data_IF_164156024387
#
_entry.id   IF_164156024387
#
_cell.length_a   1.000
_cell.length_b   1.000
_cell.length_c   1.000
_cell.angle_alpha   90.00
_cell.angle_beta   90.00
_cell.angle_gamma   90.00
#
_symmetry.space_group_name_H-M   'P 1'
#
loop_
_entity.id
_entity.type
_entity.pdbx_description
1 polymer ?
#
# COMPACT_ATOMS: atom_id res chain seq x y z
N UNK A 1 -9.49 -27.42 15.80
CA UNK A 1 -10.44 -27.01 14.76
C UNK A 1 -9.63 -25.45 14.48
N UNK A 2 -8.22 -25.00 14.79
CA UNK A 2 -7.70 -23.68 14.70
C UNK A 2 -6.59 -23.91 13.18
N UNK A 3 -6.58 -24.77 12.76
CA UNK A 3 -5.63 -24.71 11.34
C UNK A 3 -6.22 -23.92 10.08
N UNK A 4 -7.48 -23.99 9.74
CA UNK A 4 -7.85 -23.14 8.90
C UNK A 4 -8.24 -21.77 9.01
N UNK A 5 -8.26 -21.29 10.02
CA UNK A 5 -8.10 -19.56 9.97
C UNK A 5 -6.92 -19.11 10.21
N UNK A 6 -5.50 -19.51 10.21
CA UNK A 6 -4.52 -19.39 10.70
C UNK A 6 -3.70 -18.89 9.12
N UNK A 7 -3.83 -19.82 8.62
CA UNK A 7 -2.86 -20.15 6.64
C UNK A 7 -3.87 -18.41 6.07
N UNK A 8 -5.42 -18.62 6.46
CA UNK A 8 -5.89 -17.67 5.30
C UNK A 8 -5.45 -16.09 6.15
N UNK A 9 -5.55 -15.75 7.36
CA UNK A 9 -5.25 -14.92 8.05
C UNK A 9 -3.91 -14.68 7.97
N UNK A 10 -3.10 -15.51 7.88
CA UNK A 10 -1.58 -15.31 7.62
C UNK A 10 -0.79 -14.80 6.06
N UNK A 11 -2.24 -14.99 5.56
CA UNK A 11 -1.93 -14.35 3.73
C UNK A 11 -2.37 -13.49 4.07
N UNK A 12 -3.57 -13.12 4.37
CA UNK A 12 -4.20 -11.80 4.38
C UNK A 12 -3.19 -10.51 4.92
N UNK A 13 -2.63 -10.92 5.94
CA UNK A 13 -1.58 -10.02 7.08
C UNK A 13 -0.42 -9.51 6.15
N UNK A 14 -0.07 -10.74 5.26
CA UNK A 14 1.21 -10.33 4.25
C UNK A 14 1.11 -9.84 2.99
N UNK A 15 -0.53 -9.92 3.10
CA UNK A 15 -0.02 -9.08 1.71
C UNK A 15 -0.62 -7.79 2.36
N UNK A 16 -1.63 -6.70 3.78
CA UNK A 16 -1.48 -5.77 3.75
C UNK A 16 -0.37 -5.25 4.08
N UNK A 17 0.65 -5.65 4.79
CA UNK A 17 1.83 -5.17 5.00
C UNK A 17 2.51 -5.36 4.26
N UNK A 18 2.66 -5.98 2.84
CA UNK A 18 3.49 -5.36 1.65
C UNK A 18 2.63 -4.11 1.23
N UNK A 19 1.53 -4.14 1.48
CA UNK A 19 0.69 -2.97 0.05
C UNK A 19 1.49 -1.86 1.10
N UNK A 20 1.18 -1.61 2.35
CA UNK A 20 1.42 -0.31 2.91
C UNK A 20 2.64 0.10 2.25
N UNK A 21 3.62 -0.98 2.58
CA UNK A 21 5.02 -0.51 2.47
C UNK A 21 5.49 -0.07 0.86
N UNK A 22 4.65 -1.12 0.73
CA UNK A 22 4.39 -0.54 -1.36
C UNK A 22 4.19 0.76 -1.43
N UNK A 23 2.83 1.34 -0.55
CA UNK A 23 2.44 2.70 -1.22
C UNK A 23 3.60 3.76 -0.49
N UNK A 24 4.47 3.59 0.64
CA UNK A 24 5.26 4.73 0.99
C UNK A 24 6.49 4.48 -0.20
N UNK A 25 6.76 3.29 -0.86
CA UNK A 25 8.19 3.34 -1.90
C UNK A 25 7.61 3.88 -3.01
N UNK A 26 6.57 3.34 -3.21
CA UNK A 26 5.85 3.91 -4.56
C UNK A 26 5.74 5.67 -4.13
N UNK A 27 5.26 6.10 -3.51
CA UNK A 27 5.12 7.79 -2.97
C UNK A 27 6.80 7.92 -3.21
N UNK A 28 7.75 7.57 -2.81
CA UNK A 28 8.98 8.20 -2.79
C UNK A 28 9.28 7.84 -4.38
N UNK A 29 9.36 6.92 -5.16
CA UNK A 29 9.85 7.06 -6.08
C UNK A 29 9.00 7.78 -7.09
N UNK A 30 7.85 8.13 -7.08
CA UNK A 30 6.89 8.90 -7.71
C UNK A 30 7.22 10.72 -7.72
N UNK A 31 8.24 10.70 -6.35
CA UNK A 31 8.93 11.85 -6.15
C UNK A 31 9.65 11.98 -6.92
N UNK A 32 10.35 10.81 -6.51
CA UNK A 32 12.15 11.11 -7.28
C UNK A 32 12.04 10.99 -8.64
N UNK A 33 10.70 10.57 -9.34
CA UNK A 33 10.98 11.00 -10.57
C UNK A 33 10.56 12.10 -10.96
N UNK A 34 9.21 12.71 -10.34
CA UNK A 34 8.98 14.35 -10.78
C UNK A 34 9.81 15.33 -10.50
N UNK A 35 10.68 14.97 -9.32
CA UNK A 35 12.10 16.05 -8.91
C UNK A 35 12.97 15.78 -9.98
N UNK A 36 13.26 14.55 -10.39
CA UNK A 36 14.57 14.59 -11.67
C UNK A 36 13.60 15.04 -12.95
N UNK A 37 12.76 14.99 -13.46
CA UNK A 37 11.99 15.30 -15.00
C UNK A 37 11.94 16.74 -14.12
N UNK A 38 11.46 17.46 -13.40
CA UNK A 38 11.52 18.60 -12.63
C UNK A 38 13.16 19.24 -13.28
N UNK A 39 14.11 18.80 -13.07
CA UNK A 39 15.35 19.46 -12.63
C UNK A 39 16.27 19.01 -14.10
N UNK A 40 15.49 17.96 -14.61
CA UNK A 40 16.80 17.39 -16.11
C UNK A 40 16.18 17.06 -16.89
N UNK A 41 15.10 17.57 -16.95
CA UNK A 41 13.65 17.38 -18.36
C UNK A 41 13.61 15.91 -18.66
N UNK A 42 12.47 15.24 -19.68
CA UNK A 42 11.89 13.99 -19.82
C UNK A 42 12.79 13.47 -20.60
N UNK A 43 13.92 13.24 -21.05
CA UNK A 43 14.47 12.20 -22.14
C UNK A 43 15.70 11.50 -20.90
N UNK A 44 15.59 10.33 -20.95
CA UNK A 44 15.89 9.43 -20.50
C UNK A 44 17.63 9.23 -20.67
N UNK A 45 17.84 9.55 -21.77
CA UNK A 45 19.38 9.54 -22.68
C UNK A 45 20.05 10.15 -21.90
N UNK A 46 19.39 11.78 -21.71
CA UNK A 46 20.05 13.38 -20.73
C UNK A 46 19.69 13.45 -19.66
N UNK A 47 18.86 12.93 -19.05
CA UNK A 47 18.95 12.73 -17.45
C UNK A 47 19.10 11.29 -17.04
N UNK A 48 19.84 11.41 -16.49
CA UNK A 48 20.63 9.54 -15.39
C UNK A 48 19.69 9.57 -14.14
N UNK A 49 19.12 10.27 -13.55
CA UNK A 49 18.85 10.74 -12.24
C UNK A 49 17.50 10.11 -12.27
N UNK A 50 16.49 10.78 -14.08
CA UNK A 50 15.12 10.32 -14.15
C UNK A 50 15.81 8.74 -14.76
N UNK A 51 16.17 8.16 -14.86
CA UNK A 51 16.48 6.60 -15.59
C UNK A 51 16.53 6.32 -14.53
N UNK A 52 17.65 6.64 -13.28
CA UNK A 52 17.82 5.48 -12.27
C UNK A 52 16.28 5.40 -11.82
N UNK A 53 15.80 6.54 -11.36
CA UNK A 53 14.49 6.59 -10.85
C UNK A 53 13.18 5.93 -11.30
N UNK A 54 13.22 5.70 -12.73
CA UNK A 54 12.64 4.47 -13.51
C UNK A 54 12.61 3.52 -13.05
N UNK A 55 14.04 3.39 -13.18
CA UNK A 55 14.59 1.54 -12.66
C UNK A 55 14.16 1.24 -11.59
N UNK A 56 14.56 1.90 -11.09
CA UNK A 56 13.85 1.58 -8.92
C UNK A 56 12.15 1.24 -9.71
N UNK A 57 11.12 1.95 -10.47
CA UNK A 57 9.92 1.75 -10.16
C UNK A 57 9.44 0.48 -10.96
N UNK A 58 10.53 0.20 -12.14
CA UNK A 58 10.17 -0.90 -12.80
C UNK A 58 10.63 -1.94 -12.08
N UNK A 59 11.62 -1.73 -10.97
CA UNK A 59 12.02 -2.69 -10.04
C UNK A 59 10.35 -3.55 -8.88
N UNK A 60 9.81 -2.13 -8.45
CA UNK A 60 8.81 -2.46 -7.56
C UNK A 60 7.52 -2.56 -8.09
N UNK A 61 7.87 -2.86 -9.78
CA UNK A 61 6.24 -3.15 -10.84
C UNK A 61 5.48 -1.90 -10.43
N UNK A 62 5.76 -1.15 -10.03
CA UNK A 62 4.81 0.32 -11.13
C UNK A 62 4.54 0.00 -11.80
N UNK A 63 3.36 0.28 -12.50
CA UNK A 63 2.24 0.35 -13.71
C UNK A 63 3.08 1.68 -14.38
N UNK A 64 3.26 1.34 -15.76
CA UNK A 64 3.43 2.44 -16.83
C UNK A 64 2.92 3.68 -16.83
N UNK A 65 1.72 3.62 -16.49
CA UNK A 65 1.05 5.06 -16.45
C UNK A 65 1.21 5.76 -14.99
N UNK A 66 1.00 5.15 -14.29
CA UNK A 66 1.94 5.86 -12.75
C UNK A 66 3.42 6.35 -13.03
N UNK A 67 3.97 5.59 -13.64
CA UNK A 67 5.83 6.53 -14.05
C UNK A 67 5.23 8.11 -14.88
N UNK A 68 4.56 7.30 -16.26
CA UNK A 68 4.37 8.39 -17.06
C UNK A 68 3.30 9.77 -16.27
N UNK A 69 2.72 9.70 -15.51
CA UNK A 69 1.70 10.78 -14.73
C UNK A 69 3.10 11.25 -14.24
N UNK A 70 4.07 10.30 -13.15
CA UNK A 70 5.35 11.34 -12.54
C UNK A 70 5.98 12.11 -13.39
N UNK A 71 6.34 11.84 -14.37
CA UNK A 71 6.81 12.54 -15.48
C UNK A 71 5.91 13.73 -16.18
N UNK A 72 5.14 13.51 -16.46
CA UNK A 72 3.76 14.30 -16.89
C UNK A 72 3.58 15.54 -16.07
N UNK A 73 3.84 14.99 -14.68
CA UNK A 73 4.05 16.24 -13.64
C UNK A 73 5.07 17.10 -13.20
N UNK A 74 6.59 16.23 -13.47
CA UNK A 74 7.49 17.10 -13.58
C UNK A 74 7.80 18.03 -14.69
N UNK A 75 6.98 17.96 -16.24
CA UNK A 75 7.70 18.73 -16.90
C UNK A 75 5.85 19.94 -16.77
N UNK A 76 5.18 19.47 -15.84
CA UNK A 76 4.16 20.42 -16.03
C UNK A 76 3.06 20.20 -17.09
N UNK A 77 2.71 19.16 -17.44
CA UNK A 77 1.77 18.53 -18.26
C UNK A 77 0.79 18.32 -18.11
N UNK A 78 0.54 18.19 -16.59
CA UNK A 78 -0.62 17.92 -15.61
C UNK A 78 -0.69 18.52 -14.51
N UNK A 79 -1.63 19.23 -14.12
CA UNK A 79 -1.78 20.10 -12.98
C UNK A 79 -2.30 18.34 -11.49
N UNK A 80 -1.60 18.81 -10.79
CA UNK A 80 -1.80 17.70 -9.02
C UNK A 80 -1.28 17.98 -8.02
N UNK A 81 -1.42 17.74 -6.93
CA UNK A 81 -0.71 18.02 -5.62
C UNK A 81 0.47 16.76 -5.19
N UNK A 82 1.06 16.97 -4.45
CA UNK A 82 1.83 15.78 -4.23
C UNK A 82 0.91 14.31 -4.45
N UNK A 83 0.79 12.91 -3.89
CA UNK A 83 0.20 11.72 -3.46
C UNK A 83 0.24 12.06 -2.25
N UNK A 84 -1.06 11.65 -2.23
CA UNK A 84 -1.49 11.47 -0.52
C UNK A 84 -2.06 9.94 -0.27
N UNK A 85 -2.07 9.98 0.75
CA UNK A 85 -2.95 8.51 1.59
C UNK A 85 -4.22 8.80 1.74
N UNK A 86 -5.44 8.16 1.58
CA UNK A 86 -6.70 7.74 2.09
C UNK A 86 -6.93 6.84 2.63
N UNK A 87 -8.04 6.80 3.13
CA UNK A 87 -8.81 5.47 3.42
C UNK A 87 -10.08 5.56 3.62
N UNK A 88 -11.05 4.53 2.82
CA UNK A 88 -12.26 4.75 2.85
C UNK A 88 -12.58 3.69 3.79
N UNK A 89 -14.10 3.52 4.65
CA UNK A 89 -14.61 2.20 5.27
C UNK A 89 -16.01 2.14 4.89
N UNK A 90 -16.09 0.90 4.79
CA UNK A 90 -17.73 0.10 4.35
C UNK A 90 -17.78 -0.87 4.60
N UNK A 91 -18.97 -1.30 4.09
CA UNK A 91 -19.64 -2.92 3.71
C UNK A 91 -19.81 -3.19 2.08
N UNK A 92 -19.03 -4.49 1.92
CA UNK A 92 -19.58 -5.21 0.87
C UNK A 92 -20.51 -5.59 0.48
N UNK A 93 -21.24 -6.65 -0.44
CA UNK A 93 -22.31 -7.33 -0.29
C UNK A 93 -22.16 -8.48 0.30
N UNK A 94 -22.74 -8.65 0.86
CA UNK A 94 -23.57 -9.72 2.18
C UNK A 94 -23.11 -9.12 3.22
N UNK A 95 -22.53 -7.71 4.03
CA UNK A 95 -22.54 -7.21 5.05
C UNK A 95 -20.98 -7.83 5.61
N UNK A 96 -19.90 -7.74 4.29
CA UNK A 96 -18.55 -8.04 5.08
C UNK A 96 -18.08 -6.82 5.03
N UNK A 97 -17.13 -6.41 5.86
CA UNK A 97 -16.52 -5.07 6.03
C UNK A 97 -15.64 -5.26 5.25
N UNK A 98 -15.05 -3.79 4.48
CA UNK A 98 -13.90 -3.26 3.74
C UNK A 98 -13.37 -1.54 4.15
N UNK A 99 -11.81 -2.28 4.08
CA UNK A 99 -11.35 -1.15 4.48
C UNK A 99 -10.56 -1.06 3.08
N UNK A 100 -10.46 0.25 2.14
CA UNK A 100 -9.88 0.83 1.22
C UNK A 100 -8.64 1.99 1.73
N UNK A 101 -7.16 1.13 1.20
CA UNK A 101 -6.32 2.63 1.66
C UNK A 101 -6.40 2.68 0.32
N UNK A 102 -5.84 3.89 -0.32
CA UNK A 102 -5.47 4.79 -1.62
C UNK A 102 -4.41 5.30 -1.63
N UNK A 103 -3.67 5.70 -2.37
CA UNK A 103 -2.50 6.42 -2.76
C UNK A 103 -3.07 7.42 -4.16
N UNK A 104 -3.09 8.70 -4.01
CA UNK A 104 -3.82 9.21 -4.97
C UNK A 104 -2.83 10.82 -5.16
N UNK A 105 -3.02 11.52 -6.01
CA UNK A 105 -3.15 12.78 -6.44
C UNK A 105 -4.25 13.80 -6.19
N UNK A 106 -5.28 13.17 -6.29
CA UNK A 106 -6.73 13.91 -6.83
C UNK A 106 -7.42 13.14 -5.78
N UNK A 107 -7.87 13.77 -4.84
CA UNK A 107 -8.81 13.30 -3.64
C UNK A 107 -10.12 13.20 -4.30
N UNK A 108 -10.70 14.09 -5.00
CA UNK A 108 -12.22 14.24 -5.56
C UNK A 108 -12.41 13.53 -6.42
N UNK A 109 -11.46 13.08 -7.28
CA UNK A 109 -11.55 11.96 -8.77
C UNK A 109 -11.53 10.37 -7.85
N UNK A 110 -10.66 10.34 -6.84
CA UNK A 110 -10.80 9.10 -6.34
C UNK A 110 -12.00 8.90 -5.50
N UNK A 111 -12.46 9.36 -4.55
CA UNK A 111 -13.85 9.52 -3.72
C UNK A 111 -15.20 9.09 -4.95
N UNK A 112 -14.94 9.91 -5.94
CA UNK A 112 -15.77 9.54 -6.94
C UNK A 112 -16.08 8.04 -7.36
N UNK A 113 -15.00 7.48 -7.96
CA UNK A 113 -14.89 6.46 -8.45
C UNK A 113 -14.92 5.19 -7.21
N UNK A 114 -14.75 5.48 -5.97
CA UNK A 114 -15.04 4.48 -5.07
C UNK A 114 -16.17 4.76 -4.43
N UNK A 115 -17.18 5.69 -4.83
CA UNK A 115 -18.36 5.44 -4.73
C UNK A 115 -19.17 4.84 -5.59
N UNK A 116 -18.71 5.12 -7.15
CA UNK A 116 -19.20 4.06 -8.21
C UNK A 116 -18.64 3.03 -7.77
N UNK A 117 -17.57 2.41 -7.67
CA UNK A 117 -17.54 1.24 -7.47
C UNK A 117 -18.45 0.55 -6.38
N UNK A 118 -18.45 0.84 -5.77
CA UNK A 118 -19.23 0.79 -4.30
C UNK A 118 -21.16 0.42 -4.99
N UNK A 119 -21.37 1.80 -5.11
CA UNK A 119 -22.81 1.53 -5.68
C UNK A 119 -23.16 0.30 -6.90
N UNK A 120 -22.25 0.61 -7.68
CA UNK A 120 -22.18 -0.81 -8.53
C UNK A 120 -22.68 -1.96 -8.08
N UNK A 121 -21.36 -2.05 -7.74
CA UNK A 121 -21.68 -3.76 -6.71
C UNK A 121 -22.23 -4.20 -5.69
N UNK A 122 -23.30 -3.09 -4.96
CA UNK A 122 -24.49 -2.96 -3.89
C UNK A 122 -23.44 -3.27 -2.68
N UNK A 123 -22.59 -2.55 -2.30
CA UNK A 123 -21.34 -1.68 -1.30
C UNK A 123 -22.41 -0.97 -0.89
N UNK A 124 -21.98 -0.51 0.23
CA UNK A 124 -22.13 0.46 1.21
C UNK A 124 -21.22 1.39 2.07
N UNK A 125 -20.80 2.62 1.14
CA UNK A 125 -19.64 3.11 1.81
C UNK A 125 -20.13 3.83 3.26
N UNK A 126 -19.38 4.30 3.96
CA UNK A 126 -19.52 4.29 5.61
C UNK A 126 -18.27 5.76 5.58
N UNK A 127 -18.78 5.81 6.48
CA UNK A 127 -18.27 7.02 7.73
C UNK A 127 -16.68 6.39 7.93
N UNK A 128 -15.46 7.69 8.37
CA UNK A 128 -14.35 7.12 9.06
C UNK A 128 -15.18 6.56 10.31
N UNK A 129 -14.05 5.52 10.46
CA UNK A 129 -14.57 4.43 12.20
C UNK A 129 -15.30 3.62 11.98
N UNK A 130 -16.34 2.85 11.29
CA UNK A 130 -17.93 2.67 10.31
C UNK A 130 -17.89 0.89 10.55
N UNK A 131 -16.07 0.95 10.65
CA UNK A 131 -15.90 -0.33 10.29
C UNK A 131 -14.10 -1.00 10.85
N UNK A 132 -13.27 0.12 11.04
CA UNK A 132 -12.01 -0.02 11.23
C UNK A 132 -11.67 -0.69 12.82
N UNK A 133 -12.71 -0.59 13.37
CA UNK A 133 -12.83 -1.26 15.09
C UNK A 133 -13.14 -2.95 15.00
N UNK A 134 -13.26 -3.20 13.42
CA UNK A 134 -13.12 -4.48 13.07
C UNK A 134 -11.80 -5.19 12.86
N UNK A 135 -10.80 -4.49 13.03
CA UNK A 135 -9.56 -4.32 12.45
C UNK A 135 -8.05 -4.12 13.50
N UNK A 136 -7.58 -5.29 12.96
CA UNK A 136 -6.78 -4.82 13.86
C UNK A 136 -5.09 -4.66 13.28
N UNK A 137 -4.35 -4.08 13.39
CA UNK A 137 -3.18 -3.60 12.55
C UNK A 137 -1.88 -5.08 13.36
N UNK A 138 -1.22 -5.45 12.90
CA UNK A 138 -0.04 -6.50 13.19
C UNK A 138 1.14 -6.42 12.51
N UNK A 139 1.53 -6.46 12.99
CA UNK A 139 3.11 -6.93 12.62
C UNK A 139 3.17 -8.24 12.16
N UNK A 140 3.29 -8.64 11.02
CA UNK A 140 3.58 -9.78 10.89
C UNK A 140 5.74 -10.27 10.18
N UNK A 141 6.04 -11.51 11.22
CA UNK A 141 7.25 -12.07 10.48
C UNK A 141 7.29 -12.83 10.17
N UNK A 142 7.71 -13.46 8.97
CA UNK A 142 8.07 -14.81 8.73
C UNK A 142 9.83 -15.81 8.72
N UNK A 143 9.35 -16.48 9.67
CA UNK A 143 10.77 -16.84 9.63
C UNK A 143 10.82 -18.41 8.78
N UNK A 144 12.06 -18.95 9.42
CA UNK A 144 12.47 -20.80 8.44
C UNK A 144 11.99 -21.79 9.62
N UNK A 145 11.37 -22.66 9.33
CA UNK A 145 10.52 -23.24 9.98
C UNK A 145 11.37 -24.23 11.16
N UNK A 146 12.99 -24.13 11.16
CA UNK A 146 13.98 -24.54 11.53
C UNK A 146 14.70 -23.28 12.80
N UNK A 147 13.93 -22.18 12.67
CA UNK A 147 14.37 -20.73 13.86
C UNK A 147 14.14 -21.46 15.20
N UNK A 148 14.72 -20.60 15.77
CA UNK A 148 14.30 -21.14 17.33
C UNK A 148 13.44 -20.33 18.09
N UNK A 149 12.27 -20.57 18.35
CA UNK A 149 10.67 -19.88 18.80
C UNK A 149 11.44 -19.32 20.09
N UNK A 150 12.08 -19.54 21.23
CA UNK A 150 12.21 -19.23 22.07
C UNK A 150 13.16 -17.53 22.24
N UNK A 151 13.82 -17.49 21.40
CA UNK A 151 14.55 -16.85 20.31
C UNK A 151 14.17 -15.70 19.88
N UNK A 152 13.34 -16.06 18.78
CA UNK A 152 12.16 -14.77 18.37
C UNK A 152 11.38 -14.72 19.22
N UNK A 153 10.57 -15.28 20.22
CA UNK A 153 9.62 -14.12 21.35
C UNK A 153 10.75 -13.37 22.08
N UNK A 154 11.86 -13.85 22.33
CA UNK A 154 12.83 -12.53 23.27
C UNK A 154 13.41 -11.49 22.91
N UNK A 155 13.88 -11.86 21.44
CA UNK A 155 13.50 -10.96 20.69
C UNK A 155 12.72 -9.22 20.49
N UNK A 156 11.46 -10.46 20.21
CA UNK A 156 10.52 -9.48 19.85
C UNK A 156 9.81 -8.67 21.21
N UNK A 157 10.24 -9.49 22.29
CA UNK A 157 10.09 -8.24 23.43
C UNK A 157 10.95 -7.65 23.77
N UNK A 158 12.03 -7.73 24.20
CA UNK A 158 13.13 -6.71 23.69
C UNK A 158 12.88 -5.23 22.69
N UNK A 159 12.74 -5.66 21.86
CA UNK A 159 12.12 -4.99 20.75
C UNK A 159 10.74 -3.98 20.81
N UNK A 160 9.87 -4.13 21.79
CA UNK A 160 9.16 -3.99 22.35
C UNK A 160 7.74 -4.21 21.63
N UNK A 161 7.78 -5.55 21.81
CA UNK A 161 6.78 -6.11 21.36
C UNK A 161 5.00 -6.28 22.70
N UNK A 162 3.63 -5.81 22.07
CA UNK A 162 3.07 -6.23 23.00
C UNK A 162 2.47 -7.31 23.37
N UNK A 163 2.19 -7.85 22.34
CA UNK A 163 2.18 -9.56 22.13
C UNK A 163 2.42 -10.16 21.18
N UNK A 164 2.54 -11.36 21.42
CA UNK A 164 3.49 -12.03 20.24
C UNK A 164 2.53 -13.47 20.37
N UNK A 165 2.17 -13.87 19.20
CA UNK A 165 1.25 -15.27 18.55
C UNK A 165 1.90 -15.36 17.50
N UNK A 166 2.67 -17.29 17.33
CA UNK A 166 3.01 -17.65 16.24
C UNK A 166 1.93 -18.72 15.64
N UNK A 167 2.08 -19.20 14.66
CA UNK A 167 1.58 -20.73 13.68
C UNK A 167 2.46 -21.09 12.97
N UNK A 168 2.66 -22.81 13.18
CA UNK A 168 3.69 -22.90 12.37
C UNK A 168 2.53 -23.15 11.01
N UNK A 169 3.14 -23.46 9.25
CA UNK A 169 2.70 -23.28 8.43
C UNK A 169 3.17 -25.02 7.67
#
# INVERSE_FOLDING_TARGET
HMAGHSKWANIKHKKERQDAKRGKIFTKIIREITGATKQGGPDTNTNSRLRMAIDKAINVNMPKDTIQRAIDKGIGAIEGGDYIELRYEGYGPGGSAVIVECLTDNKTRTIAEIRHIFSKYGAHLGTDGSVSFQFKRLGYLLFAADTNEDALLEAALEYGADAVSYTHL
#
